data_IF_681934153459
#
_entry.id   IF_681934153459
#
_cell.length_a   1.000
_cell.length_b   1.000
_cell.length_c   1.000
_cell.angle_alpha   90.00
_cell.angle_beta   90.00
_cell.angle_gamma   90.00
#
_symmetry.space_group_name_H-M   'P 1'
#
loop_
_entity.id
_entity.type
_entity.pdbx_description
1 polymer ?
#
# COMPACT_ATOMS: atom_id res chain seq x y z
N UNK A 1 8.38 -20.07 -18.01
CA UNK A 1 6.83 -19.08 -17.55
C UNK A 1 7.18 -17.86 -16.59
N UNK A 2 7.73 -18.40 -15.11
CA UNK A 2 7.97 -17.11 -14.41
C UNK A 2 8.62 -15.83 -14.42
N UNK A 3 9.93 -16.19 -15.09
CA UNK A 3 10.83 -15.56 -15.77
C UNK A 3 9.91 -14.43 -16.79
N UNK A 4 9.89 -15.00 -18.01
CA UNK A 4 9.11 -14.17 -18.79
C UNK A 4 7.46 -12.85 -18.28
N UNK A 5 6.94 -13.31 -17.47
CA UNK A 5 6.24 -12.87 -16.29
C UNK A 5 6.35 -11.47 -15.37
N UNK A 6 7.45 -11.99 -15.21
CA UNK A 6 8.18 -10.85 -14.27
C UNK A 6 8.99 -9.67 -15.43
N UNK A 7 9.59 -10.16 -16.75
CA UNK A 7 9.92 -9.47 -17.81
C UNK A 7 8.87 -8.58 -18.32
N UNK A 8 7.49 -9.01 -18.79
CA UNK A 8 6.39 -8.65 -19.31
C UNK A 8 5.52 -7.40 -18.12
N UNK A 9 5.81 -7.46 -16.95
CA UNK A 9 5.47 -6.71 -15.78
C UNK A 9 5.84 -5.31 -16.58
N UNK A 10 7.42 -5.26 -16.02
CA UNK A 10 8.17 -4.18 -16.59
C UNK A 10 7.82 -2.78 -17.34
N UNK A 11 7.27 -3.51 -18.73
CA UNK A 11 6.64 -2.37 -19.63
C UNK A 11 5.39 -1.95 -19.25
N UNK A 12 4.85 -2.61 -18.98
CA UNK A 12 2.90 -2.92 -18.38
C UNK A 12 2.89 -1.94 -17.52
N UNK A 13 4.23 -1.65 -16.36
CA UNK A 13 4.37 -1.01 -14.83
C UNK A 13 4.28 0.91 -15.34
N UNK A 14 5.34 0.75 -16.76
CA UNK A 14 5.45 1.55 -17.49
C UNK A 14 4.66 2.80 -18.02
N UNK A 15 3.85 1.60 -18.77
CA UNK A 15 2.57 2.40 -19.47
C UNK A 15 1.57 2.59 -18.56
N UNK A 16 1.15 1.66 -17.38
CA UNK A 16 0.21 2.48 -16.18
C UNK A 16 0.87 3.83 -15.55
N UNK A 17 2.17 3.81 -15.19
CA UNK A 17 2.80 5.20 -14.76
C UNK A 17 2.57 6.30 -16.21
N UNK A 18 2.83 6.23 -17.22
CA UNK A 18 2.96 7.10 -17.95
C UNK A 18 1.15 7.38 -18.34
N UNK A 19 -0.10 6.22 -17.96
CA UNK A 19 -1.06 6.50 -18.64
C UNK A 19 -1.76 7.13 -17.12
N UNK A 20 -1.23 7.09 -16.03
CA UNK A 20 -1.67 8.05 -14.78
C UNK A 20 -1.00 9.25 -14.62
N UNK A 21 -0.24 9.50 -15.06
CA UNK A 21 0.73 11.03 -15.33
C UNK A 21 0.14 11.28 -16.69
N UNK A 22 -0.19 11.21 -17.34
CA UNK A 22 -1.62 11.92 -18.42
C UNK A 22 -2.47 12.33 -18.32
N UNK A 23 -3.04 11.72 -17.32
CA UNK A 23 -4.93 11.94 -16.77
C UNK A 23 -4.52 12.67 -15.86
N UNK A 24 -3.55 12.61 -14.94
CA UNK A 24 -2.75 13.92 -13.67
C UNK A 24 -2.55 15.03 -14.70
N UNK A 25 -2.24 15.00 -15.58
CA UNK A 25 -1.68 16.49 -16.22
C UNK A 25 -3.35 17.12 -16.44
N UNK A 26 -4.11 16.49 -17.09
CA UNK A 26 -5.88 16.84 -17.32
C UNK A 26 -7.01 17.37 -16.38
N UNK A 27 -6.29 16.34 -15.30
CA UNK A 27 -7.42 16.18 -13.85
C UNK A 27 -7.11 16.56 -12.85
N UNK A 28 -5.14 17.53 -13.12
CA UNK A 28 -4.99 18.18 -11.39
C UNK A 28 -4.30 16.85 -10.64
N UNK A 29 -3.44 17.65 -10.03
CA UNK A 29 -2.65 16.69 -9.09
C UNK A 29 -3.40 16.25 -7.76
N UNK A 30 -4.60 16.33 -7.35
CA UNK A 30 -5.26 15.45 -6.63
C UNK A 30 -5.77 14.58 -7.09
N UNK A 31 -6.30 14.42 -8.32
CA UNK A 31 -7.04 12.69 -8.85
C UNK A 31 -5.83 12.17 -9.30
N UNK A 32 -4.92 13.09 -10.10
CA UNK A 32 -3.52 11.90 -10.23
C UNK A 32 -3.11 11.56 -9.46
N UNK A 33 -2.91 12.06 -8.08
CA UNK A 33 -1.93 11.22 -6.87
C UNK A 33 -3.42 10.12 -6.48
N UNK A 34 -4.31 10.21 -6.66
CA UNK A 34 -5.30 9.20 -6.28
C UNK A 34 -5.28 8.09 -7.24
N UNK A 35 -5.70 8.46 -8.50
CA UNK A 35 -4.68 7.60 -9.86
C UNK A 35 -3.43 6.88 -9.15
N UNK A 36 -2.56 7.49 -8.97
CA UNK A 36 -1.07 6.59 -8.97
C UNK A 36 -1.24 5.90 -8.08
N UNK A 37 -1.49 6.47 -6.92
CA UNK A 37 -1.23 5.61 -5.04
C UNK A 37 -2.62 4.24 -5.37
N UNK A 38 -3.92 4.30 -6.67
CA UNK A 38 -5.09 2.62 -6.47
C UNK A 38 -4.22 2.07 -7.29
N UNK A 39 -3.68 2.51 -8.65
CA UNK A 39 -3.23 1.87 -9.68
C UNK A 39 -1.36 1.18 -9.28
N UNK A 40 -0.53 2.17 -8.90
CA UNK A 40 0.20 1.88 -8.06
C UNK A 40 0.24 0.21 -7.82
N UNK A 41 -0.96 -0.02 -6.64
CA UNK A 41 -0.69 -1.23 -5.94
C UNK A 41 -1.97 -2.07 -6.64
N UNK A 42 -2.68 -1.94 -8.31
CA UNK A 42 -3.55 -2.69 -8.84
C UNK A 42 -2.70 -3.88 -8.70
N UNK A 43 -1.80 -4.76 -8.78
CA UNK A 43 -1.22 -6.11 -8.49
C UNK A 43 -1.41 -6.68 -7.51
N UNK A 44 -1.13 -5.64 -6.20
CA UNK A 44 -1.73 -6.57 -4.49
C UNK A 44 -2.71 -6.68 -4.73
N UNK A 45 -3.68 -5.76 -4.69
CA UNK A 45 -5.40 -5.92 -5.13
C UNK A 45 -5.96 -6.99 -5.72
N UNK A 46 -5.20 -7.04 -6.95
CA UNK A 46 -6.12 -8.25 -7.73
C UNK A 46 -5.67 -9.94 -7.06
N UNK A 47 -4.25 -9.94 -6.69
CA UNK A 47 -3.60 -11.00 -6.27
C UNK A 47 -4.60 -10.93 -5.24
N UNK A 48 -5.01 -10.22 -4.07
CA UNK A 48 -5.43 -10.38 -2.96
C UNK A 48 -6.79 -10.51 -3.13
N UNK A 49 -7.32 -10.30 -4.09
CA UNK A 49 -8.92 -10.74 -4.74
C UNK A 49 -8.75 -12.22 -4.58
N UNK A 50 -7.75 -12.62 -5.70
CA UNK A 50 -7.56 -13.87 -5.56
C UNK A 50 -7.75 -14.94 -5.05
N UNK A 51 -6.34 -14.26 -4.16
CA UNK A 51 -6.45 -15.60 -3.23
C UNK A 51 -7.01 -15.87 -1.63
N UNK A 52 -8.24 -14.04 -1.53
CA UNK A 52 -9.07 -14.36 -0.58
C UNK A 52 -10.58 -14.99 -1.40
N UNK A 53 -10.39 -15.22 -2.87
CA UNK A 53 -11.13 -16.20 -3.28
C UNK A 53 -10.73 -17.84 -2.84
N UNK A 54 -9.91 -17.90 -2.84
CA UNK A 54 -9.16 -19.67 -2.65
C UNK A 54 -9.00 -19.68 -1.19
N UNK A 55 -10.12 -19.06 -0.26
CA UNK A 55 -9.39 -18.84 1.22
C UNK A 55 -8.06 -18.74 2.09
N UNK A 56 -7.40 -18.07 1.13
CA UNK A 56 -5.84 -18.09 1.31
C UNK A 56 -5.41 -16.66 2.36
N UNK A 57 -5.96 -16.48 3.27
CA UNK A 57 -6.12 -15.15 4.21
C UNK A 57 -4.32 -14.94 4.68
N UNK A 58 -3.49 -15.90 4.89
CA UNK A 58 -2.10 -15.86 5.32
C UNK A 58 -1.43 -15.20 4.28
N UNK A 59 -1.56 -15.49 2.96
CA UNK A 59 -1.52 -14.86 1.68
C UNK A 59 -1.50 -13.74 1.61
N UNK A 60 -2.93 -13.26 2.20
CA UNK A 60 -3.13 -12.03 1.47
C UNK A 60 -2.21 -11.31 2.68
N UNK A 61 -2.35 -11.22 3.75
CA UNK A 61 -2.13 -10.76 4.65
C UNK A 61 -0.21 -10.66 4.94
N UNK A 62 0.67 -11.19 4.51
CA UNK A 62 2.18 -11.53 4.01
C UNK A 62 2.17 -10.54 3.01
N UNK A 63 1.22 -10.78 1.50
CA UNK A 63 1.49 -10.13 0.55
C UNK A 63 1.56 -8.87 0.97
N UNK A 64 0.21 -8.12 1.60
CA UNK A 64 0.28 -6.75 1.60
C UNK A 64 1.44 -6.28 3.15
N UNK A 65 1.86 -6.75 3.77
CA UNK A 65 3.19 -6.42 5.39
C UNK A 65 4.18 -6.65 4.14
N UNK A 66 4.61 -7.15 3.41
CA UNK A 66 5.42 -7.36 2.08
C UNK A 66 5.81 -6.24 1.34
N UNK A 67 4.44 -6.23 0.84
CA UNK A 67 4.44 -4.28 -0.54
C UNK A 67 4.86 -3.22 0.41
N UNK A 68 4.45 -3.33 1.81
CA UNK A 68 4.40 -2.31 2.82
C UNK A 68 6.11 -2.29 3.12
N UNK A 69 6.88 -3.34 3.40
CA UNK A 69 8.07 -3.38 3.80
C UNK A 69 9.43 -3.03 2.82
N UNK A 70 8.38 -3.81 1.52
CA UNK A 70 9.12 -3.40 0.17
C UNK A 70 9.19 -2.24 -0.08
N UNK A 71 8.32 -1.85 -0.57
CA UNK A 71 8.11 -0.07 -0.80
C UNK A 71 8.51 0.88 0.00
N UNK A 72 9.04 0.77 1.28
CA UNK A 72 9.77 1.54 2.21
C UNK A 72 11.11 1.21 2.53
N UNK A 73 12.19 -0.26 1.92
CA UNK A 73 12.82 -0.32 2.21
C UNK A 73 13.53 -0.53 0.96
N UNK A 74 12.90 -1.23 -0.03
CA UNK A 74 13.81 -1.18 -1.76
C UNK A 74 13.22 0.12 -2.46
N UNK A 75 12.10 0.38 -2.66
CA UNK A 75 11.62 1.42 -3.40
C UNK A 75 12.32 2.68 -2.77
N UNK A 76 12.30 3.17 -1.30
CA UNK A 76 12.45 4.60 -0.91
C UNK A 76 14.62 4.40 -0.70
N UNK A 77 14.98 3.18 -0.39
CA UNK A 77 16.23 3.27 -0.48
C UNK A 77 17.30 2.94 -1.66
N UNK A 78 16.24 2.57 -2.82
CA UNK A 78 16.84 2.76 -4.30
C UNK A 78 16.48 3.79 -4.39
N UNK A 79 15.62 5.29 -4.68
CA UNK A 79 15.43 6.34 -4.66
C UNK A 79 16.48 7.31 -4.21
N UNK A 80 16.86 7.12 -2.83
CA UNK A 80 18.09 7.95 -2.16
C UNK A 80 19.16 7.79 -3.05
N UNK A 81 19.52 6.28 -2.94
CA UNK A 81 20.81 5.82 -3.37
C UNK A 81 20.53 6.39 -5.06
N UNK A 82 19.99 6.49 -5.95
CA UNK A 82 19.79 6.84 -7.38
C UNK A 82 19.81 8.45 -7.44
N UNK A 83 18.94 9.23 -6.92
CA UNK A 83 19.29 10.52 -6.33
C UNK A 83 20.18 11.16 -5.71
N UNK A 84 21.00 10.28 -4.70
CA UNK A 84 22.23 10.78 -4.13
C UNK A 84 23.43 10.38 -5.34
N UNK A 85 23.67 9.41 -5.83
CA UNK A 85 24.92 9.11 -7.54
C UNK A 85 24.45 10.28 -7.67
N UNK A 86 23.25 11.21 -8.23
CA UNK A 86 22.95 12.24 -9.41
C UNK A 86 23.40 13.71 -8.54
N UNK A 87 22.83 13.80 -7.53
CA UNK A 87 22.31 14.70 -6.64
C UNK A 87 23.54 14.97 -5.44
N UNK A 88 24.37 16.16 -4.93
CA UNK A 88 25.34 16.37 -4.18
C UNK A 88 24.25 16.26 -2.93
N UNK A 89 23.22 16.73 -2.54
CA UNK A 89 22.06 17.46 -1.37
C UNK A 89 20.52 17.04 -2.38
N UNK A 90 19.88 16.16 -1.94
CA UNK A 90 18.62 15.90 -1.78
C UNK A 90 17.77 16.83 -1.07
N UNK A 91 16.97 17.36 -1.35
CA UNK A 91 15.94 18.23 -0.38
C UNK A 91 14.60 17.24 -0.67
N UNK A 92 13.78 17.71 0.65
CA UNK A 92 12.22 16.64 0.74
C UNK A 92 11.69 17.92 0.96
N UNK A 93 10.17 17.36 0.63
CA UNK A 93 9.13 18.50 1.37
C UNK A 93 8.38 17.73 2.52
N UNK A 94 8.95 18.78 3.69
CA UNK A 94 8.42 18.36 6.02
C UNK A 94 7.57 17.97 5.51
N UNK A 95 6.09 18.79 5.39
CA UNK A 95 4.64 18.50 4.99
C UNK A 95 4.00 17.49 4.95
N UNK A 96 5.08 16.93 3.62
CA UNK A 96 4.32 15.78 2.91
C UNK A 96 5.07 14.14 3.62
N UNK A 97 6.26 14.52 4.23
CA UNK A 97 6.80 13.25 4.83
C UNK A 97 6.44 13.37 6.47
N UNK A 98 5.69 14.25 7.00
CA UNK A 98 4.63 14.36 8.16
C UNK A 98 3.89 13.38 7.96
N UNK A 99 2.66 13.48 7.10
CA UNK A 99 1.88 13.34 6.27
C UNK A 99 1.66 11.87 6.05
N UNK A 100 2.97 11.26 5.38
CA UNK A 100 3.10 10.24 5.00
C UNK A 100 3.26 9.02 5.96
N UNK A 101 4.51 9.70 6.74
CA UNK A 101 4.88 9.26 7.89
C UNK A 101 3.56 8.60 8.89
N UNK A 102 2.78 9.86 8.79
CA UNK A 102 1.37 9.03 10.48
C UNK A 102 1.01 8.63 9.31
N UNK A 103 0.78 8.51 8.57
CA UNK A 103 -0.35 7.37 7.41
C UNK A 103 0.39 6.41 7.83
N UNK A 104 1.61 5.79 7.68
CA UNK A 104 2.64 4.63 7.53
C UNK A 104 2.07 4.31 9.26
N UNK A 105 1.81 4.88 10.02
CA UNK A 105 1.84 4.52 11.44
C UNK A 105 0.49 4.22 11.61
N UNK A 106 -0.40 4.69 10.42
CA UNK A 106 -1.64 4.28 10.89
C UNK A 106 -2.08 2.71 10.36
N UNK A 107 -1.37 2.90 9.07
CA UNK A 107 -1.31 1.63 8.09
C UNK A 107 -0.43 0.38 9.28
N UNK A 108 0.72 1.13 9.96
CA UNK A 108 1.13 -0.41 10.91
C UNK A 108 0.11 -1.01 12.04
N UNK A 109 -0.64 0.51 12.82
CA UNK A 109 -1.49 0.12 13.60
C UNK A 109 -2.84 -0.84 13.36
N UNK A 110 -3.59 -0.64 11.76
CA UNK A 110 -4.29 -1.25 11.54
C UNK A 110 -4.13 -2.62 10.85
N UNK A 111 -2.94 -2.95 10.97
CA UNK A 111 -2.26 -4.15 10.64
C UNK A 111 -2.17 -5.34 11.96
N UNK A 112 -1.30 -4.12 12.98
CA UNK A 112 -1.14 -4.71 14.28
C UNK A 112 -2.60 -5.32 15.61
N UNK A 113 -2.71 -4.26 15.76
CA UNK A 113 -4.21 -4.31 16.36
C UNK A 113 -4.84 -5.69 16.20
N UNK A 114 -5.45 -5.70 14.69
CA UNK A 114 -6.42 -6.91 15.01
C UNK A 114 -5.28 -8.44 14.79
N UNK A 115 -4.24 -8.58 14.32
CA UNK A 115 -3.25 -9.75 14.86
C UNK A 115 -2.88 -9.84 16.39
N UNK A 116 -2.59 -8.48 17.22
CA UNK A 116 -2.36 -8.59 18.48
C UNK A 116 -4.02 -9.13 19.37
N UNK A 117 -4.82 -8.94 19.14
CA UNK A 117 -6.38 -9.27 19.62
C UNK A 117 -6.86 -10.44 19.05
N UNK A 118 -6.32 -11.46 18.09
CA UNK A 118 -6.70 -12.73 17.65
C UNK A 118 -5.47 -13.78 18.59
N UNK A 119 -4.70 -13.00 19.34
CA UNK A 119 -3.66 -13.79 20.35
C UNK A 119 -3.63 -13.67 21.41
N UNK A 120 -4.84 -12.62 22.23
CA UNK A 120 -5.42 -12.29 23.24
C UNK A 120 -6.35 -12.34 23.97
N UNK A 121 -7.49 -12.56 22.57
CA UNK A 121 -8.81 -13.13 23.07
C UNK A 121 -9.36 -14.55 23.14
N UNK A 122 -10.43 -15.14 23.72
CA UNK A 122 -10.38 -16.49 24.11
C UNK A 122 -11.30 -16.88 22.75
N UNK A 123 -10.42 -18.03 22.47
CA UNK A 123 -11.51 -18.83 20.63
C UNK A 123 -12.78 -18.55 20.23
N UNK A 124 -13.27 -18.49 21.83
CA UNK A 124 -14.73 -18.81 21.46
C UNK A 124 -15.56 -17.37 21.46
N UNK A 125 -14.72 -16.22 21.79
CA UNK A 125 -15.54 -14.71 21.22
C UNK A 125 -14.89 -14.26 20.13
N UNK A 126 -13.98 -15.09 19.00
CA UNK A 126 -13.22 -14.69 17.85
C UNK A 126 -14.19 -14.33 16.92
N UNK A 127 -15.16 -15.16 16.86
CA UNK A 127 -15.83 -15.29 15.63
C UNK A 127 -16.81 -13.89 15.38
N UNK A 128 -17.53 -13.35 16.60
CA UNK A 128 -18.13 -12.21 16.98
C UNK A 128 -17.56 -11.07 16.87
N UNK A 129 -16.25 -11.07 18.03
CA UNK A 129 -15.95 -9.70 18.60
C UNK A 129 -14.79 -9.04 17.56
N UNK A 130 -14.15 -9.93 16.97
CA UNK A 130 -12.88 -10.28 15.45
C UNK A 130 -13.40 -9.39 14.20
N UNK A 131 -14.26 -10.01 14.05
CA UNK A 131 -15.28 -9.28 13.10
C UNK A 131 -15.19 -7.66 12.76
N UNK A 132 -16.23 -7.70 13.82
CA UNK A 132 -16.13 -6.45 14.21
C UNK A 132 -15.12 -5.47 14.52
N UNK A 133 -14.40 -5.93 14.95
CA UNK A 133 -13.17 -5.25 15.07
C UNK A 133 -12.17 -4.80 13.62
N UNK A 134 -12.21 -5.71 12.93
CA UNK A 134 -11.12 -5.83 11.64
C UNK A 134 -12.01 -5.09 10.69
N UNK A 135 -13.53 -5.05 10.29
CA UNK A 135 -14.63 -4.05 9.98
C UNK A 135 -14.11 -2.79 10.52
N UNK A 136 -14.06 -2.19 11.84
CA UNK A 136 -14.21 -1.08 12.24
C UNK A 136 -12.86 -0.38 11.93
N UNK A 137 -11.40 -1.00 12.31
CA UNK A 137 -10.57 -0.46 11.72
C UNK A 137 -10.38 -0.66 10.12
N UNK A 138 -10.89 -1.74 9.22
CA UNK A 138 -10.94 -1.31 7.76
C UNK A 138 -11.32 -0.23 7.09
N UNK A 139 -12.87 0.06 7.58
CA UNK A 139 -13.79 1.52 7.43
C UNK A 139 -13.00 2.96 7.77
N UNK A 140 -11.93 2.50 9.42
CA UNK A 140 -11.79 3.71 9.82
C UNK A 140 -9.86 3.65 8.58
N UNK A 141 -9.29 3.08 8.18
CA UNK A 141 -7.80 3.40 7.50
C UNK A 141 -8.36 3.59 6.08
N UNK A 142 -9.84 3.31 5.53
CA UNK A 142 -10.51 4.10 4.20
C UNK A 142 -10.76 4.96 4.27
N UNK A 143 -11.61 5.73 5.29
CA UNK A 143 -11.54 6.99 5.77
C UNK A 143 -9.90 7.43 5.87
N UNK A 144 -9.41 7.63 6.74
CA UNK A 144 -8.36 8.12 6.78
C UNK A 144 -7.29 8.27 5.44
N UNK A 145 -7.50 7.02 4.36
CA UNK A 145 -6.96 7.24 3.13
C UNK A 145 -7.93 8.05 2.43
N UNK A 146 -8.79 8.37 2.25
CA UNK A 146 -9.75 9.11 1.76
C UNK A 146 -9.09 10.72 2.29
N UNK A 147 -9.65 10.46 3.65
CA UNK A 147 -9.25 12.52 3.76
C UNK A 147 -7.53 12.78 3.30
N UNK A 148 -6.84 11.76 3.19
CA UNK A 148 -5.24 12.41 3.11
C UNK A 148 -5.09 12.92 1.78
N UNK A 149 -5.98 12.26 0.70
CA UNK A 149 -6.12 12.90 -0.75
C UNK A 149 -6.54 14.23 -0.87
N UNK A 150 -7.47 14.74 -0.26
CA UNK A 150 -7.60 16.44 0.25
C UNK A 150 -6.51 17.11 0.71
#
# INVERSE_FOLDING_TARGET
>A
MFILSCLSIIPLAGLMGEGTEEISFYSGPKIGGFLNGTFGNATELIISIFALKEGLFDVVKSSIAGAVIGNILLVIGASMLAGGLKYKTQKFNQKVSEVSSSMLLFAVLGLCIPALFTHTVDPKLLNTRYEGLSIFVAVVMIVIYALSLF
#
